data_IF_994496761212
#
_entry.id   IF_994496761212
#
_cell.length_a   1.000
_cell.length_b   1.000
_cell.length_c   1.000
_cell.angle_alpha   90.00
_cell.angle_beta   90.00
_cell.angle_gamma   90.00
#
_symmetry.space_group_name_H-M   'P 1'
#
loop_
_entity.id
_entity.type
_entity.pdbx_description
1 polymer ?
#
# COMPACT_ATOMS: atom_id res chain seq x y z
N UNK A 1 2.11 -7.12 -18.71
CA UNK A 1 0.47 -7.56 -18.27
C UNK A 1 0.65 -9.29 -17.93
N UNK A 2 1.37 -10.08 -18.87
CA UNK A 2 1.60 -11.27 -18.53
C UNK A 2 2.48 -11.83 -17.57
N UNK A 3 3.25 -10.97 -17.42
CA UNK A 3 4.34 -11.89 -15.73
C UNK A 3 3.48 -11.30 -14.92
N UNK A 4 2.65 -10.65 -14.58
CA UNK A 4 1.63 -9.77 -13.67
C UNK A 4 0.64 -11.11 -13.51
N UNK A 5 -0.04 -11.49 -14.52
CA UNK A 5 -1.31 -12.48 -14.70
C UNK A 5 -0.52 -13.97 -13.98
N UNK A 6 0.68 -14.00 -14.24
CA UNK A 6 0.97 -15.13 -13.61
C UNK A 6 1.82 -14.96 -12.43
N UNK A 7 2.15 -13.89 -11.76
CA UNK A 7 2.86 -13.66 -10.46
C UNK A 7 1.99 -13.26 -9.42
N UNK A 8 0.54 -12.71 -9.76
CA UNK A 8 -0.76 -12.87 -9.00
C UNK A 8 -1.07 -13.70 -8.29
N UNK A 9 -1.24 -14.80 -9.01
CA UNK A 9 -1.92 -16.54 -8.73
C UNK A 9 -1.17 -16.81 -7.76
N UNK A 10 0.43 -16.56 -8.37
CA UNK A 10 1.13 -17.63 -7.25
C UNK A 10 1.34 -16.79 -6.19
N UNK A 11 1.80 -15.31 -5.64
CA UNK A 11 2.21 -14.56 -4.45
C UNK A 11 1.11 -14.86 -3.57
N UNK A 12 -0.63 -15.20 -4.39
CA UNK A 12 -1.79 -15.59 -3.46
C UNK A 12 -1.37 -17.00 -2.82
N UNK A 13 -1.23 -17.76 -3.86
CA UNK A 13 -0.86 -19.34 -3.33
C UNK A 13 0.24 -19.39 -2.69
N UNK A 14 1.25 -18.61 -2.48
CA UNK A 14 2.37 -18.41 -1.46
C UNK A 14 1.80 -17.60 -0.18
N UNK A 15 1.25 -17.05 0.08
CA UNK A 15 0.61 -15.77 0.72
C UNK A 15 -0.08 -17.31 1.75
N UNK A 16 -1.39 -17.53 1.32
CA UNK A 16 -1.89 -19.03 2.11
C UNK A 16 -1.19 -19.85 2.22
N UNK A 17 -0.37 -20.45 1.92
CA UNK A 17 0.57 -21.60 2.42
C UNK A 17 1.06 -21.54 3.29
N UNK A 18 2.06 -19.89 3.75
CA UNK A 18 2.74 -19.32 5.03
C UNK A 18 1.61 -19.18 5.52
N UNK A 19 0.32 -18.77 5.63
CA UNK A 19 -0.55 -18.22 7.01
C UNK A 19 -0.88 -19.68 7.16
N UNK A 20 -1.03 -20.58 6.32
CA UNK A 20 -1.64 -22.15 6.92
C UNK A 20 -0.47 -22.82 7.69
N UNK A 21 0.79 -22.34 7.11
CA UNK A 21 2.06 -22.92 8.29
C UNK A 21 2.27 -22.30 9.53
N UNK A 22 2.10 -20.84 9.47
CA UNK A 22 2.18 -20.15 10.57
C UNK A 22 1.14 -20.17 11.39
N UNK A 23 -0.10 -20.39 11.32
CA UNK A 23 -1.22 -20.78 12.21
C UNK A 23 -1.15 -22.32 13.00
N UNK A 24 -0.35 -23.39 12.35
CA UNK A 24 -0.29 -24.39 12.63
C UNK A 24 0.55 -24.76 13.70
N UNK A 25 2.06 -23.54 13.81
CA UNK A 25 2.80 -23.50 14.74
C UNK A 25 2.35 -24.42 16.28
N UNK A 26 3.01 -24.65 16.81
CA UNK A 26 2.88 -25.05 18.17
C UNK A 26 3.21 -23.50 19.30
N UNK A 27 1.91 -23.25 20.14
CA UNK A 27 1.59 -21.92 20.73
C UNK A 27 1.69 -20.70 19.48
N UNK A 28 1.12 -20.94 18.54
CA UNK A 28 0.25 -19.89 17.49
C UNK A 28 -0.96 -19.15 17.70
N UNK A 29 -1.56 -20.11 18.89
CA UNK A 29 -2.65 -19.84 19.37
C UNK A 29 -3.16 -18.40 19.82
N UNK A 30 -1.85 -17.72 20.77
CA UNK A 30 -1.96 -16.75 21.38
C UNK A 30 -2.28 -15.36 20.31
N UNK A 31 -1.11 -15.38 18.98
CA UNK A 31 -1.28 -14.63 17.99
C UNK A 31 -2.80 -14.71 17.68
N UNK A 32 -3.21 -15.71 17.46
CA UNK A 32 -4.58 -15.96 16.40
C UNK A 32 -5.23 -15.22 17.47
N UNK A 33 -5.00 -15.16 18.53
CA UNK A 33 -6.25 -14.61 19.51
C UNK A 33 -5.81 -13.35 19.33
N UNK A 34 -5.02 -12.78 19.63
CA UNK A 34 -4.55 -11.60 19.77
C UNK A 34 -4.57 -10.81 17.85
N UNK A 35 -4.55 -11.20 17.06
CA UNK A 35 -5.28 -10.87 15.78
C UNK A 35 -6.71 -10.10 15.72
N UNK A 36 -7.56 -12.06 16.23
CA UNK A 36 -8.60 -11.65 15.63
C UNK A 36 -9.91 -11.35 16.92
N UNK A 37 -9.26 -11.00 18.30
CA UNK A 37 -9.93 -10.34 19.09
C UNK A 37 -10.16 -8.56 19.05
N UNK A 38 -11.41 -8.38 18.46
CA UNK A 38 -11.28 -7.11 18.50
C UNK A 38 -11.25 -6.49 19.98
N UNK A 39 -10.62 -5.55 20.58
CA UNK A 39 -10.45 -4.55 21.73
C UNK A 39 -11.14 -3.56 21.03
N UNK A 40 -12.74 -3.24 21.48
CA UNK A 40 -12.78 -2.13 20.93
C UNK A 40 -13.41 -0.80 21.58
N UNK A 41 -12.52 -1.02 23.35
CA UNK A 41 -12.21 0.10 24.09
C UNK A 41 -10.87 0.82 23.50
N UNK A 42 -10.02 -0.01 22.81
CA UNK A 42 -9.15 1.16 22.02
C UNK A 42 -9.13 1.50 20.97
N UNK A 43 -10.56 1.69 20.27
CA UNK A 43 -10.80 2.43 19.22
C UNK A 43 -11.00 3.91 19.44
N UNK A 44 -9.77 4.64 19.46
CA UNK A 44 -9.68 6.01 19.83
C UNK A 44 -10.14 6.56 18.93
N UNK A 45 -10.29 8.41 17.97
CA UNK A 45 -10.84 8.61 17.00
C UNK A 45 -9.10 8.87 16.33
N UNK A 46 -7.51 8.65 17.16
CA UNK A 46 -6.59 8.57 16.12
C UNK A 46 -6.21 6.99 15.81
N UNK A 47 -7.16 6.39 16.29
CA UNK A 47 -6.74 5.25 15.69
C UNK A 47 -7.86 4.97 14.20
N UNK A 48 -8.63 5.26 14.40
CA UNK A 48 -9.67 5.91 13.31
C UNK A 48 -8.98 6.39 12.15
N UNK A 49 -8.28 7.49 12.18
CA UNK A 49 -7.67 8.18 11.26
C UNK A 49 -6.38 7.74 10.95
N UNK A 50 -6.00 6.98 11.64
CA UNK A 50 -4.64 6.10 11.23
C UNK A 50 -4.94 5.19 10.48
N UNK A 51 -6.38 3.75 10.58
CA UNK A 51 -6.82 3.16 9.53
C UNK A 51 -7.64 3.83 8.50
N UNK A 52 -7.88 5.21 8.32
CA UNK A 52 -7.96 5.91 6.82
C UNK A 52 -6.83 6.05 6.16
N UNK A 53 -5.55 6.32 6.86
CA UNK A 53 -4.40 6.80 6.65
C UNK A 53 -3.61 5.57 5.87
N UNK A 54 -4.04 4.28 6.65
CA UNK A 54 -3.14 3.22 5.86
C UNK A 54 -4.12 2.32 4.97
N UNK A 55 -5.52 2.90 4.71
CA UNK A 55 -6.29 2.44 3.74
C UNK A 55 -5.46 3.43 2.73
N UNK A 56 -5.54 4.92 2.33
CA UNK A 56 -4.83 5.97 1.75
C UNK A 56 -3.82 5.15 1.06
N UNK A 57 -3.15 4.62 2.04
CA UNK A 57 -1.39 4.41 1.60
C UNK A 57 -1.52 2.79 0.66
N UNK A 58 -2.14 2.21 1.55
CA UNK A 58 -1.71 0.67 0.71
C UNK A 58 -2.99 0.45 -0.43
N UNK A 59 -4.13 1.43 -0.49
CA UNK A 59 -4.66 1.60 -2.30
C UNK A 59 -4.13 2.78 -3.19
N UNK A 60 -3.01 2.79 -2.40
CA UNK A 60 -2.28 4.11 -3.86
C UNK A 60 -2.88 5.28 -4.17
N UNK A 61 -3.95 5.79 -3.28
CA UNK A 61 -5.21 6.92 -3.00
C UNK A 61 -4.17 8.22 -3.23
N UNK A 62 -4.32 9.40 -3.93
CA UNK A 62 -3.45 10.32 -4.68
C UNK A 62 -1.73 10.19 -5.65
N UNK A 63 -1.54 8.72 -5.25
CA UNK A 63 -0.06 8.34 -5.93
C UNK A 63 -0.24 8.95 -7.92
N UNK A 64 -1.64 8.77 -8.45
CA UNK A 64 -1.93 9.03 -9.65
C UNK A 64 -1.91 7.63 -10.56
N UNK A 65 -0.96 6.50 -9.73
CA UNK A 65 -0.93 5.48 -10.77
C UNK A 65 -2.61 4.69 -10.77
N UNK A 66 -3.64 4.98 -10.34
CA UNK A 66 -4.80 4.11 -10.45
C UNK A 66 -5.77 5.01 -11.80
N UNK A 67 -5.66 6.43 -11.81
CA UNK A 67 -5.63 6.94 -13.20
C UNK A 67 -5.13 6.85 -14.52
N UNK A 68 -3.97 5.99 -14.06
CA UNK A 68 -3.33 6.08 -15.30
C UNK A 68 -3.81 4.56 -15.58
N UNK A 69 -4.22 3.33 -14.75
CA UNK A 69 -4.85 2.26 -14.53
C UNK A 69 -6.10 2.41 -15.35
N UNK A 70 -6.75 3.45 -14.79
CA UNK A 70 -8.25 3.65 -15.07
C UNK A 70 -8.37 4.03 -16.31
N UNK A 71 -7.18 4.93 -17.50
CA UNK A 71 -7.20 5.29 -18.59
C UNK A 71 -7.00 3.26 -19.95
N UNK A 72 -6.58 2.55 -19.25
CA UNK A 72 -6.01 1.56 -19.68
C UNK A 72 -7.39 0.34 -19.55
N UNK A 73 -8.27 0.86 -18.96
CA UNK A 73 -9.56 -0.19 -18.59
C UNK A 73 -10.57 -0.12 -19.73
N UNK A 74 -10.71 -1.58 -20.37
CA UNK A 74 -11.33 -1.37 -21.31
C UNK A 74 -12.88 -1.29 -21.10
N UNK A 75 -13.79 -0.39 -22.21
CA UNK A 75 -15.01 -0.08 -21.87
C UNK A 75 -15.84 -1.13 -21.64
N UNK A 76 -15.86 -2.48 -21.81
CA UNK A 76 -16.77 -3.40 -21.33
C UNK A 76 -16.57 -3.93 -19.60
N UNK A 77 -15.90 -3.32 -19.35
CA UNK A 77 -15.65 -3.15 -17.55
C UNK A 77 -15.93 -2.15 -16.94
N UNK A 78 -16.80 -2.29 -15.31
CA UNK A 78 -17.04 -0.70 -14.85
C UNK A 78 -15.89 -0.35 -14.07
N UNK A 79 -15.56 0.57 -14.09
CA UNK A 79 -15.01 1.08 -12.45
C UNK A 79 -14.82 0.86 -11.52
N UNK A 80 -16.28 0.48 -11.32
CA UNK A 80 -16.84 0.58 -9.84
C UNK A 80 -16.35 -0.83 -9.57
N UNK A 81 -16.53 -2.01 -10.46
CA UNK A 81 -16.40 -3.66 -9.81
C UNK A 81 -15.39 -3.39 -9.74
N UNK A 82 -14.57 -3.24 -10.67
CA UNK A 82 -12.67 -3.53 -10.45
C UNK A 82 -12.20 -2.34 -9.33
N UNK A 83 -12.77 -1.37 -9.15
CA UNK A 83 -12.18 0.01 -7.77
C UNK A 83 -12.44 -1.56 -5.74
N UNK A 84 -13.78 -1.77 -6.78
CA UNK A 84 -14.28 -2.72 -4.90
C UNK A 84 -13.29 -3.97 -5.19
N UNK A 85 -13.18 -4.74 -6.13
CA UNK A 85 -12.38 -6.14 -6.63
C UNK A 85 -10.75 -6.01 -5.95
N UNK A 86 -10.00 -4.60 -6.20
CA UNK A 86 -8.85 -4.08 -6.11
C UNK A 86 -8.93 -3.98 -4.48
N UNK A 87 -9.88 -3.22 -3.97
CA UNK A 87 -10.32 -3.06 -2.66
C UNK A 87 -10.36 -4.33 -1.60
N UNK A 88 -10.91 -5.13 -2.39
CA UNK A 88 -10.85 -6.24 -1.56
C UNK A 88 -9.89 -6.98 -2.10
N UNK A 89 -9.41 -7.36 -2.63
CA UNK A 89 -8.20 -8.08 -2.97
C UNK A 89 -7.22 -8.07 -2.24
N UNK A 90 -6.76 -6.39 -1.72
CA UNK A 90 -5.87 -5.90 -0.84
C UNK A 90 -6.18 -6.05 0.41
N UNK A 91 -6.98 -5.59 0.79
CA UNK A 91 -7.85 -6.04 2.45
C UNK A 91 -7.47 -7.66 2.74
N UNK A 92 -7.55 -8.36 1.62
CA UNK A 92 -7.67 -9.70 1.76
C UNK A 92 -6.07 -10.13 2.14
N UNK A 93 -5.69 -9.68 1.23
CA UNK A 93 -3.80 -9.90 1.44
C UNK A 93 -3.35 -9.31 2.60
N UNK A 94 -3.86 -8.44 2.80
CA UNK A 94 -3.25 -7.79 4.11
C UNK A 94 -3.56 -8.47 5.21
N UNK A 95 -4.98 -8.72 5.52
CA UNK A 95 -5.60 -9.73 6.40
C UNK A 95 -4.60 -11.16 6.17
N UNK A 96 -4.23 -11.82 5.29
CA UNK A 96 -3.62 -12.94 5.28
C UNK A 96 -2.22 -12.61 6.13
N UNK A 97 -1.47 -11.71 5.53
CA UNK A 97 -0.21 -11.35 5.84
C UNK A 97 -0.29 -11.45 7.55
N UNK A 98 -1.02 -10.49 7.93
CA UNK A 98 -1.01 -10.54 9.22
C UNK A 98 -1.20 -11.82 10.04
N UNK A 99 -2.29 -13.06 9.59
CA UNK A 99 -2.00 -14.57 9.79
C UNK A 99 -0.45 -14.77 9.35
N UNK A 100 0.52 -14.89 8.63
CA UNK A 100 1.55 -14.84 8.49
C UNK A 100 2.42 -14.55 9.71
N UNK A 101 2.59 -13.60 10.16
CA UNK A 101 2.57 -12.67 11.29
C UNK A 101 2.78 -12.73 12.35
N UNK A 102 1.54 -12.33 13.06
CA UNK A 102 1.38 -12.61 14.63
C UNK A 102 0.98 -13.79 15.46
N UNK A 103 0.78 -15.17 14.43
CA UNK A 103 1.21 -16.23 14.93
C UNK A 103 2.79 -17.19 15.07
N UNK A 104 2.94 -16.32 13.95
CA UNK A 104 4.42 -16.78 14.20
C UNK A 104 5.25 -15.97 15.03
N UNK A 105 5.13 -14.93 15.43
CA UNK A 105 5.82 -14.40 16.76
C UNK A 105 5.51 -14.74 18.11
N UNK A 106 4.30 -15.07 17.79
CA UNK A 106 3.56 -15.54 19.00
C UNK A 106 4.14 -17.11 20.04
N UNK A 107 4.37 -18.12 18.72
CA UNK A 107 4.98 -19.17 18.75
C UNK A 107 6.30 -19.38 18.97
N UNK A 108 6.87 -17.94 18.74
CA UNK A 108 8.65 -18.25 18.95
C UNK A 108 8.85 -17.17 20.65
N UNK A 109 7.69 -16.25 20.87
CA UNK A 109 7.56 -15.56 22.19
C UNK A 109 8.60 -13.98 21.24
N UNK A 110 8.51 -13.92 20.48
CA UNK A 110 9.24 -12.74 19.60
C UNK A 110 8.38 -11.73 19.27
N UNK A 111 8.20 -10.33 20.39
CA UNK A 111 7.48 -9.21 20.21
C UNK A 111 7.85 -8.40 18.54
N UNK A 112 6.62 -8.52 18.42
CA UNK A 112 6.81 -7.96 16.55
C UNK A 112 7.62 -6.29 16.67
N UNK A 113 8.29 -6.10 16.44
CA UNK A 113 8.46 -4.79 15.69
C UNK A 113 7.65 -4.33 14.36
N UNK A 114 7.84 -2.95 14.41
CA UNK A 114 6.92 -2.28 13.23
C UNK A 114 7.70 -2.05 11.92
N UNK A 115 7.09 -1.47 11.02
CA UNK A 115 8.10 -1.33 10.13
C UNK A 115 9.02 -2.50 8.63
N UNK A 116 10.05 -1.97 8.34
CA UNK A 116 11.42 -2.81 7.79
C UNK A 116 11.80 -3.82 8.70
N UNK A 117 12.06 -3.14 9.92
CA UNK A 117 12.67 -3.85 10.71
C UNK A 117 11.53 -5.65 11.18
N UNK A 118 10.13 -5.51 11.07
CA UNK A 118 9.76 -6.48 11.36
C UNK A 118 10.01 -7.80 10.25
N UNK A 119 10.04 -7.76 8.65
CA UNK A 119 10.39 -7.73 7.77
C UNK A 119 11.82 -8.95 7.50
N UNK A 120 12.53 -7.61 7.63
CA UNK A 120 14.40 -8.19 7.56
C UNK A 120 14.97 -8.53 9.48
N UNK A 121 14.35 -8.19 10.42
CA UNK A 121 15.10 -8.42 11.56
C UNK A 121 14.37 -9.81 11.97
N UNK A 122 12.97 -9.64 12.38
CA UNK A 122 12.52 -10.24 13.20
C UNK A 122 11.43 -11.48 12.47
N UNK A 123 11.31 -11.91 10.94
CA UNK A 123 10.81 -12.58 10.59
C UNK A 123 11.99 -13.67 10.10
N UNK A 124 13.60 -13.29 10.05
CA UNK A 124 14.33 -13.94 9.68
C UNK A 124 15.02 -14.56 10.94
N UNK A 125 14.61 -13.72 11.74
CA UNK A 125 14.78 -14.69 13.51
C UNK A 125 13.92 -15.78 13.47
N UNK A 126 12.41 -15.51 13.51
CA UNK A 126 11.36 -16.72 13.51
C UNK A 126 12.16 -17.65 12.51
N UNK A 127 12.36 -17.32 11.33
CA UNK A 127 12.79 -18.58 10.57
C UNK A 127 13.68 -19.36 10.98
N UNK A 128 14.70 -18.97 11.34
CA UNK A 128 16.14 -19.58 11.78
C UNK A 128 15.68 -20.69 13.19
N UNK A 129 14.53 -20.24 13.91
CA UNK A 129 14.27 -21.32 14.83
C UNK A 129 13.33 -22.25 14.56
N UNK A 130 12.80 -21.87 13.11
CA UNK A 130 11.69 -22.47 13.08
C UNK A 130 11.88 -23.91 12.03
N UNK A 131 11.49 -25.23 12.23
CA UNK A 131 11.91 -26.52 11.21
C UNK A 131 11.94 -26.52 10.13
N UNK A 132 12.35 -26.37 9.89
CA UNK A 132 12.67 -26.22 7.71
C UNK A 132 12.38 -24.95 7.94
N UNK A 133 12.99 -23.94 8.71
CA UNK A 133 12.68 -22.20 8.50
C UNK A 133 13.47 -21.97 7.21
N UNK A 134 14.58 -22.27 6.47
CA UNK A 134 15.24 -21.89 5.50
C UNK A 134 14.19 -22.08 4.00
N UNK A 135 13.27 -22.84 4.13
CA UNK A 135 12.35 -22.72 3.00
C UNK A 135 11.12 -22.08 2.99
N UNK A 136 11.18 -21.82 4.31
CA UNK A 136 9.64 -20.94 4.68
C UNK A 136 10.13 -19.50 4.51
N UNK A 137 11.70 -19.22 4.82
CA UNK A 137 12.61 -18.04 4.50
C UNK A 137 12.77 -17.55 3.25
N UNK A 138 12.97 -18.54 2.21
CA UNK A 138 13.11 -18.33 0.55
C UNK A 138 12.00 -18.60 0.36
N UNK A 139 10.83 -19.31 0.62
CA UNK A 139 9.58 -18.74 -0.06
C UNK A 139 8.84 -17.65 0.00
N UNK A 140 9.15 -16.65 1.65
CA UNK A 140 8.38 -15.87 1.35
C UNK A 140 9.62 -14.68 1.19
N UNK A 141 10.70 -14.79 0.96
CA UNK A 141 11.71 -13.55 0.51
C UNK A 141 11.16 -13.91 -0.97
N UNK A 142 11.37 -14.89 -1.34
CA UNK A 142 10.80 -15.04 -3.12
C UNK A 142 9.13 -14.08 -3.48
N UNK A 143 8.47 -14.30 -2.64
CA UNK A 143 7.15 -13.94 -2.24
C UNK A 143 7.33 -12.16 -2.34
N UNK A 144 7.49 -11.97 -1.32
CA UNK A 144 8.12 -10.64 -1.07
C UNK A 144 8.62 -9.76 -2.64
N UNK A 145 10.05 -10.66 -2.89
CA UNK A 145 10.65 -9.91 -3.90
C UNK A 145 9.27 -9.72 -5.54
N UNK A 146 8.81 -10.84 -5.51
CA UNK A 146 7.57 -10.84 -7.06
C UNK A 146 6.54 -9.33 -6.63
N UNK A 147 6.35 -9.28 -5.00
CA UNK A 147 5.29 -8.12 -5.11
C UNK A 147 6.09 -7.03 -5.17
N UNK A 148 7.27 -6.54 -4.16
CA UNK A 148 7.90 -5.16 -5.02
C UNK A 148 8.14 -5.27 -6.22
N UNK A 149 8.76 -6.26 -7.05
CA UNK A 149 8.94 -6.29 -8.59
C UNK A 149 7.91 -5.67 -9.36
N UNK A 150 6.41 -6.30 -9.17
CA UNK A 150 4.88 -6.19 -9.37
C UNK A 150 4.77 -4.61 -8.94
N UNK A 151 4.58 -4.14 -8.12
CA UNK A 151 4.53 -3.11 -7.29
C UNK A 151 5.51 -1.59 -8.01
N UNK A 152 6.74 -1.94 -8.36
CA UNK A 152 7.56 -0.85 -8.39
C UNK A 152 7.24 -1.20 -10.30
N UNK A 153 6.82 -2.12 -11.08
CA UNK A 153 6.11 -1.85 -12.32
C UNK A 153 5.45 -1.09 -12.43
N UNK A 154 4.49 -1.03 -11.89
CA UNK A 154 3.14 0.03 -11.24
C UNK A 154 3.10 1.17 -11.33
N UNK A 155 4.12 1.72 -10.02
CA UNK A 155 4.30 2.48 -9.60
C UNK A 155 5.54 3.92 -10.98
N UNK A 156 6.18 2.85 -11.69
CA UNK A 156 7.18 3.28 -13.03
C UNK A 156 6.63 3.63 -13.53
N UNK A 157 5.12 3.15 -14.05
CA UNK A 157 4.40 2.88 -15.26
C UNK A 157 3.42 4.51 -15.39
N UNK A 158 3.12 4.87 -14.52
CA UNK A 158 2.48 6.23 -14.03
C UNK A 158 3.13 7.59 -14.26
N UNK A 159 4.47 7.44 -13.85
CA UNK A 159 5.86 8.50 -14.43
C UNK A 159 6.24 8.43 -15.81
N UNK A 160 6.13 7.07 -16.27
CA UNK A 160 6.56 6.18 -17.26
C UNK A 160 6.12 7.12 -18.55
N UNK A 161 4.38 6.74 -17.89
CA UNK A 161 3.03 7.13 -19.01
C UNK A 161 2.92 9.26 -18.65
N UNK A 162 3.30 9.60 -18.06
CA UNK A 162 2.98 10.95 -17.75
C UNK A 162 4.62 11.62 -18.66
N UNK A 163 6.02 11.32 -18.74
CA UNK A 163 6.94 11.36 -19.61
C UNK A 163 6.59 11.47 -20.88
N UNK A 164 6.05 10.43 -21.40
CA UNK A 164 4.90 9.88 -22.74
C UNK A 164 4.27 11.01 -23.54
N UNK A 165 3.52 10.96 -22.30
CA UNK A 165 2.37 11.77 -22.94
C UNK A 165 2.56 13.07 -22.71
N UNK A 166 3.07 14.16 -21.82
CA UNK A 166 3.31 15.40 -21.60
C UNK A 166 4.53 15.53 -22.54
N UNK A 167 5.78 15.16 -21.94
CA UNK A 167 7.10 15.47 -22.30
C UNK A 167 7.32 15.03 -23.82
N UNK A 168 6.34 14.29 -24.62
CA UNK A 168 6.76 13.46 -25.93
C UNK A 168 8.31 12.59 -25.99
N UNK A 169 8.77 12.26 -24.76
CA UNK A 169 9.71 11.46 -24.42
C UNK A 169 9.84 10.19 -24.98
N UNK A 170 10.55 9.24 -25.65
CA UNK A 170 10.39 8.50 -26.45
C UNK A 170 10.12 7.19 -24.66
N UNK A 171 9.58 6.66 -25.30
CA UNK A 171 8.82 5.16 -23.70
C UNK A 171 10.33 4.82 -23.65
N UNK A 172 11.10 4.24 -24.29
CA UNK A 172 12.43 3.33 -23.97
C UNK A 172 13.00 4.26 -22.69
N UNK A 173 13.99 6.13 -23.50
CA UNK A 173 14.42 7.02 -22.62
C UNK A 173 13.36 6.88 -21.20
N UNK A 174 12.42 7.43 -21.67
CA UNK A 174 12.22 7.74 -20.41
C UNK A 174 11.90 6.29 -19.25
N UNK A 175 11.65 5.66 -19.33
CA UNK A 175 11.71 4.49 -18.59
C UNK A 175 13.18 3.73 -18.37
N UNK A 176 14.25 4.18 -18.72
CA UNK A 176 15.34 3.70 -18.02
C UNK A 176 15.66 5.49 -17.63
N UNK A 177 15.20 6.44 -17.96
CA UNK A 177 15.21 7.71 -16.92
C UNK A 177 14.90 7.47 -15.76
N UNK A 178 13.37 7.05 -15.65
CA UNK A 178 12.92 6.80 -14.40
C UNK A 178 13.17 5.74 -13.82
N UNK A 179 13.53 4.67 -14.24
CA UNK A 179 14.48 3.47 -13.57
C UNK A 179 15.93 4.02 -12.76
N UNK A 180 16.76 4.75 -13.60
CA UNK A 180 17.53 5.04 -12.87
C UNK A 180 17.31 6.43 -11.79
N UNK A 181 16.62 6.92 -11.72
CA UNK A 181 16.20 7.60 -10.60
C UNK A 181 15.89 7.71 -9.40
N UNK A 182 14.72 5.92 -9.50
CA UNK A 182 14.05 5.47 -8.23
C UNK A 182 15.65 4.77 -7.95
N UNK A 183 16.47 3.98 -9.00
CA UNK A 183 17.49 3.42 -8.41
C UNK A 183 18.70 3.80 -7.76
N UNK A 184 18.63 5.29 -8.07
CA UNK A 184 19.90 6.13 -7.18
C UNK A 184 18.80 6.96 -5.41
N UNK A 185 17.85 6.87 -5.90
CA UNK A 185 17.32 7.15 -4.52
C UNK A 185 16.52 6.16 -3.46
N UNK A 186 16.70 4.83 -4.17
CA UNK A 186 16.53 3.51 -3.73
C UNK A 186 17.80 3.31 -2.78
N UNK A 187 19.37 3.68 -3.31
CA UNK A 187 20.41 3.73 -2.45
C UNK A 187 20.57 4.39 -1.63
N UNK A 188 20.27 6.22 -1.74
CA UNK A 188 19.64 6.78 -0.60
C UNK A 188 18.90 6.12 0.89
N UNK A 189 18.09 5.49 0.28
CA UNK A 189 17.35 5.04 1.15
C UNK A 189 17.43 3.83 1.92
N UNK A 190 18.35 3.21 1.33
CA UNK A 190 18.79 1.60 1.60
C UNK A 190 20.42 2.39 2.59
N UNK A 191 20.70 3.11 2.64
CA UNK A 191 21.94 3.69 2.94
C UNK A 191 21.85 3.99 4.33
N UNK A 192 20.59 4.70 4.27
CA UNK A 192 20.02 5.09 5.70
C UNK A 192 19.71 4.41 6.77
N UNK A 193 19.70 3.46 6.47
CA UNK A 193 19.53 1.72 7.77
C UNK A 193 21.36 1.30 7.83
N UNK A 194 22.27 1.97 7.62
CA UNK A 194 23.46 1.83 7.51
C UNK A 194 24.65 3.00 7.50
N UNK A 195 25.42 3.10 6.24
CA UNK A 195 26.67 3.99 6.33
C UNK A 195 25.95 5.17 6.76
N UNK A 196 24.43 5.65 6.71
CA UNK A 196 24.04 7.23 6.55
C UNK A 196 23.36 7.10 8.05
N UNK A 197 23.23 6.11 8.71
CA UNK A 197 22.22 6.35 9.92
C UNK A 197 22.78 7.29 10.90
N UNK A 198 23.79 7.74 10.97
CA UNK A 198 24.16 8.81 11.58
C UNK A 198 23.24 10.15 11.36
N UNK A 199 22.77 10.46 10.16
CA UNK A 199 22.38 11.41 9.34
C UNK A 199 20.94 11.47 10.23
N UNK A 200 20.25 12.47 10.59
CA UNK A 200 18.83 12.79 10.96
C UNK A 200 18.19 13.89 10.58
N UNK A 201 17.28 13.85 9.66
CA UNK A 201 16.66 15.38 9.41
C UNK A 201 15.46 15.43 10.46
N UNK A 202 15.03 16.19 10.80
CA UNK A 202 14.35 16.46 12.04
C UNK A 202 13.95 15.42 12.91
N UNK A 203 15.27 14.98 13.81
CA UNK A 203 15.52 13.77 14.70
C UNK A 203 15.10 12.40 14.08
N UNK A 204 14.51 12.01 12.75
CA UNK A 204 14.33 10.95 12.39
C UNK A 204 15.21 10.64 11.24
N UNK A 205 15.58 8.61 10.43
CA UNK A 205 16.44 8.94 9.66
C UNK A 205 15.96 9.27 8.47
N UNK A 206 16.55 9.05 7.53
CA UNK A 206 16.55 9.83 5.89
C UNK A 206 15.33 9.21 5.68
N UNK A 207 14.95 8.02 6.27
CA UNK A 207 14.19 6.97 5.50
C UNK A 207 12.79 6.98 5.99
N UNK A 208 13.24 7.40 7.39
CA UNK A 208 11.30 7.66 8.22
C UNK A 208 10.93 9.20 7.36
N UNK A 209 12.04 10.09 7.66
CA UNK A 209 11.59 11.29 6.95
C UNK A 209 10.89 11.33 5.30
N UNK A 210 11.40 10.56 4.79
CA UNK A 210 11.15 10.15 3.16
C UNK A 210 9.86 9.63 3.62
N UNK A 211 9.63 8.47 3.86
CA UNK A 211 8.19 7.67 3.99
C UNK A 211 7.44 8.26 4.60
N UNK A 212 7.26 8.65 6.45
CA UNK A 212 6.49 9.32 6.78
C UNK A 212 6.03 9.95 6.81
N UNK A 213 6.96 11.45 6.74
CA UNK A 213 6.61 12.62 6.42
C UNK A 213 6.66 13.05 5.17
N UNK A 214 7.32 12.97 4.36
CA UNK A 214 7.16 13.64 2.91
C UNK A 214 6.00 12.92 2.02
N UNK A 215 5.79 11.20 1.93
CA UNK A 215 5.27 11.19 1.25
C UNK A 215 4.14 10.64 1.89
N UNK A 216 4.00 10.01 3.31
CA UNK A 216 2.59 9.47 3.66
C UNK A 216 1.97 10.70 4.24
N UNK A 217 2.35 11.63 5.13
CA UNK A 217 1.67 12.78 6.12
C UNK A 217 1.69 14.05 4.78
N UNK A 218 2.70 14.11 3.67
CA UNK A 218 2.21 15.72 3.05
C UNK A 218 1.75 14.70 1.44
N UNK A 219 2.56 14.09 0.33
CA UNK A 219 2.24 13.84 -0.74
C UNK A 219 1.28 13.02 -1.04
N UNK A 220 0.92 12.28 -0.36
CA UNK A 220 -0.35 11.08 -0.66
C UNK A 220 -1.67 12.12 -0.56
N UNK A 221 -1.68 12.57 0.91
CA UNK A 221 -2.95 13.40 1.06
C UNK A 221 -3.11 14.61 0.26
N UNK A 222 -2.18 15.26 -0.04
CA UNK A 222 -2.15 16.56 -0.73
C UNK A 222 -3.02 16.00 -2.38
N UNK A 223 -1.82 15.03 -2.81
CA UNK A 223 -2.37 14.69 -4.16
C UNK A 223 -4.10 13.84 -4.15
N UNK A 224 -4.14 13.13 -3.22
CA UNK A 224 -5.82 12.27 -3.50
C UNK A 224 -6.41 13.87 -3.16
N UNK A 225 -6.44 14.62 -2.30
CA UNK A 225 -7.14 15.76 -2.10
C UNK A 225 -7.25 16.76 -3.53
N UNK A 226 -6.55 16.90 -4.06
CA UNK A 226 -6.07 18.06 -5.41
C UNK A 226 -7.19 16.60 -6.54
N UNK A 227 -7.18 15.44 -6.43
CA UNK A 227 -7.64 14.41 -7.47
C UNK A 227 -9.44 14.48 -7.11
N UNK A 228 -9.73 14.48 -5.78
CA UNK A 228 -11.03 14.30 -5.16
C UNK A 228 -11.30 15.99 -5.24
N UNK A 229 -11.16 17.31 -5.47
CA UNK A 229 -11.41 18.66 -5.66
C UNK A 229 -11.71 18.65 -7.15
N UNK A 230 -10.69 18.20 -8.12
CA UNK A 230 -10.67 18.00 -9.75
C UNK A 230 -11.97 17.09 -9.93
N UNK A 231 -12.51 15.99 -9.62
CA UNK A 231 -13.34 15.00 -9.59
C UNK A 231 -14.96 15.52 -9.43
N UNK A 232 -14.57 16.02 -7.96
CA UNK A 232 -16.30 16.69 -7.43
C UNK A 232 -16.33 18.29 -7.46
N UNK A 233 -15.39 19.47 -7.79
CA UNK A 233 -15.59 20.37 -8.19
C UNK A 233 -15.45 21.14 -9.45
N UNK A 234 -13.93 20.28 -10.28
CA UNK A 234 -13.94 20.98 -11.25
C UNK A 234 -14.98 19.95 -12.74
N UNK A 235 -14.74 18.57 -12.00
CA UNK A 235 -15.63 18.01 -13.33
C UNK A 235 -17.18 18.27 -13.08
N UNK A 236 -17.78 18.13 -13.95
CA UNK A 236 -19.51 18.04 -13.78
C UNK A 236 -19.93 16.23 -13.57
N UNK A 237 -20.64 16.55 -12.14
CA UNK A 237 -20.75 15.25 -11.58
C UNK A 237 -21.82 14.66 -12.71
N UNK A 238 -22.71 14.86 -13.59
CA UNK A 238 -23.21 13.65 -14.42
C UNK A 238 -21.67 13.46 -15.59
N UNK A 239 -20.98 13.69 -15.99
CA UNK A 239 -19.69 13.08 -17.09
C UNK A 239 -19.26 11.98 -16.04
N UNK A 240 -18.97 12.50 -14.67
CA UNK A 240 -18.38 11.23 -13.99
C UNK A 240 -19.24 10.10 -13.36
N UNK A 241 -20.55 10.66 -13.48
CA UNK A 241 -21.82 9.15 -13.19
C UNK A 241 -21.74 8.48 -14.54
N UNK A 242 -21.96 9.16 -15.38
CA UNK A 242 -22.10 8.53 -17.06
C UNK A 242 -20.72 7.67 -17.10
N UNK A 243 -19.88 8.14 -17.06
CA UNK A 243 -18.36 7.42 -16.98
C UNK A 243 -18.53 6.21 -15.94
N UNK A 244 -18.48 6.50 -14.72
CA UNK A 244 -18.55 5.39 -13.57
C UNK A 244 -19.34 4.33 -14.14
N UNK A 245 -20.50 4.51 -14.48
CA UNK A 245 -21.58 3.60 -14.72
C UNK A 245 -21.60 3.10 -16.18
N UNK A 246 -20.90 3.14 -16.73
CA UNK A 246 -20.00 1.87 -18.07
C UNK A 246 -20.35 0.66 -17.89
N UNK A 247 -20.76 0.06 -18.85
CA UNK A 247 -20.75 -1.57 -18.57
C UNK A 247 -21.68 -1.92 -17.62
N UNK A 248 -21.76 -3.11 -17.37
CA UNK A 248 -22.97 -4.02 -16.77
C UNK A 248 -21.73 -4.47 -15.18
N UNK A 249 -22.38 -3.36 -14.16
CA UNK A 249 -21.51 -3.72 -13.09
C UNK A 249 -22.68 -3.01 -11.93
N UNK A 250 -21.71 -2.62 -11.07
CA UNK A 250 -22.17 -1.92 -9.63
C UNK A 250 -22.72 -0.53 -10.37
N UNK A 251 -23.60 -0.25 -9.94
CA UNK A 251 -23.94 1.13 -10.66
C UNK A 251 -24.14 2.36 -9.14
N UNK A 252 -23.76 3.11 -9.74
CA UNK A 252 -23.29 4.63 -8.62
C UNK A 252 -24.54 5.30 -8.76
N UNK A 253 -25.15 6.19 -8.10
CA UNK A 253 -26.18 7.51 -7.62
C UNK A 253 -26.24 9.18 -7.30
N UNK A 254 -26.77 9.49 -7.19
CA UNK A 254 -26.14 10.97 -6.63
C UNK A 254 -25.69 11.19 -5.25
N UNK A 255 -25.79 10.06 -4.46
CA UNK A 255 -24.65 9.76 -3.08
C UNK A 255 -23.14 9.92 -3.62
N UNK A 256 -23.22 8.94 -4.18
CA UNK A 256 -21.76 9.45 -4.81
C UNK A 256 -21.23 10.49 -4.51
N UNK A 257 -21.76 11.25 -5.71
CA UNK A 257 -21.47 12.79 -5.85
C UNK A 257 -21.34 13.30 -4.60
N UNK A 258 -22.19 13.35 -3.50
CA UNK A 258 -22.18 13.77 -2.10
C UNK A 258 -20.98 13.25 -1.51
N UNK A 259 -20.97 12.06 -1.75
CA UNK A 259 -19.45 11.31 -0.90
C UNK A 259 -18.07 12.43 -1.56
N UNK A 260 -17.79 12.13 -2.79
CA UNK A 260 -16.56 13.01 -3.67
C UNK A 260 -16.51 14.65 -3.34
N UNK A 261 -17.86 14.85 -3.44
CA UNK A 261 -17.87 16.86 -3.10
C UNK A 261 -17.60 16.68 -1.30
N UNK A 262 -18.20 15.98 -0.47
CA UNK A 262 -18.20 16.76 0.52
C UNK A 262 -17.15 15.57 1.80
N UNK A 263 -17.60 14.16 1.60
CA UNK A 263 -17.26 13.76 2.46
C UNK A 263 -15.85 13.22 2.51
N UNK A 264 -15.31 12.99 1.53
CA UNK A 264 -13.83 12.30 0.93
C UNK A 264 -13.13 13.97 1.07
N UNK A 265 -13.29 15.16 0.85
CA UNK A 265 -12.07 15.81 0.70
C UNK A 265 -12.28 16.25 2.61
N UNK A 266 -13.45 16.41 3.79
CA UNK A 266 -13.48 16.29 4.61
C UNK A 266 -12.83 15.03 5.27
N UNK A 267 -12.74 13.79 4.92
CA UNK A 267 -11.86 12.83 5.61
C UNK A 267 -10.53 12.92 5.50
N UNK A 268 -9.85 13.69 4.26
CA UNK A 268 -8.54 13.51 3.73
C UNK A 268 -7.72 14.75 4.71
N UNK A 269 -8.56 15.81 4.82
CA UNK A 269 -8.19 16.98 5.69
C UNK A 269 -8.13 16.76 7.02
N UNK A 270 -8.67 15.93 7.69
CA UNK A 270 -8.77 14.97 8.81
C UNK A 270 -7.90 14.54 8.98
N UNK A 271 -7.72 13.73 8.30
CA UNK A 271 -6.87 12.67 8.16
C UNK A 271 -5.01 13.47 7.83
N UNK A 272 -4.98 14.34 7.38
CA UNK A 272 -4.10 15.19 6.59
C UNK A 272 -3.63 16.30 7.94
N UNK A 273 -4.70 16.98 8.67
CA UNK A 273 -4.43 17.56 10.30
C UNK A 273 -3.83 16.73 11.12
N UNK A 274 -4.30 15.63 11.49
CA UNK A 274 -3.91 14.69 12.43
C UNK A 274 -2.35 14.16 11.87
N UNK A 275 -2.29 13.70 10.56
CA UNK A 275 -0.88 13.29 10.69
C UNK A 275 0.33 14.54 10.76
N UNK A 276 -0.15 15.90 10.50
CA UNK A 276 0.90 16.95 10.73
C UNK A 276 1.00 17.14 12.57
N UNK A 277 -0.19 17.21 12.81
CA UNK A 277 -0.22 17.46 14.82
C UNK A 277 0.58 16.21 15.09
N UNK A 278 0.62 14.95 14.65
CA UNK A 278 1.50 13.98 15.58
C UNK A 278 3.20 14.13 14.86
N UNK A 279 3.11 14.62 13.74
CA UNK A 279 4.47 15.08 13.75
C UNK A 279 5.01 16.51 14.16
N UNK A 280 4.17 17.55 14.94
CA UNK A 280 4.58 18.27 15.44
C UNK A 280 4.87 17.86 17.00
N UNK A 281 4.28 16.65 17.45
CA UNK A 281 3.97 16.43 18.53
C UNK A 281 5.23 15.11 19.16
N UNK A 282 5.40 14.74 17.74
CA UNK A 282 6.84 13.66 18.14
C UNK A 282 8.16 14.10 17.91
#
# INVERSE_FOLDING_TARGET
EKVCNILLPVLFIMIVALAIRSVMLPGSGAGVEFYLKPDFSLITGEVVVAAVGQAFFTLGVGCGNLVVYGSYLDKSKTIGSSTLMVAIGDTLAAVLFGFIIFPACAAYGIEGSMGPPLVFITLPTIFAQMKGGAIFATVFFLLLFFACLTSTICIMEAIVGYAVDEWKIERKKATIGVALVEFVVGILMMLSFGVLSGISIFGRSIFDFTNDVLVSAILLPLGGLLMVLLVGWVLKPKTILDEINIGDGIKFNKYYTVTIKYIAPIAIIAMFIQLVVNLLAS
#
